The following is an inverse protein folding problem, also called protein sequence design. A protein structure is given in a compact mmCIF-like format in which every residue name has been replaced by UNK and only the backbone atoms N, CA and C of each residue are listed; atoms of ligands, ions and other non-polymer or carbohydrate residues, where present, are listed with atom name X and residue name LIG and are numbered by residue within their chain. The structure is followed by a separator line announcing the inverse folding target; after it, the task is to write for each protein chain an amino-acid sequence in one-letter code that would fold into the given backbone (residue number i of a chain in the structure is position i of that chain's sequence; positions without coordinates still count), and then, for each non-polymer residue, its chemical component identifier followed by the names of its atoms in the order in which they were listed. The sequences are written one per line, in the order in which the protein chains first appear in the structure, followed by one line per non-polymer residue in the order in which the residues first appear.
data_IF_339972792074
#
_entry.id   IF_339972792074
#
_cell.length_a   1.000
_cell.length_b   1.000
_cell.length_c   1.000
_cell.angle_alpha   90.00
_cell.angle_beta   90.00
_cell.angle_gamma   90.00
#
_symmetry.space_group_name_H-M   'P 1'
#
loop_
_entity.id
_entity.type
_entity.pdbx_description
1 polymer ?
#
# COMPACT_ATOMS: atom_id res chain seq x y z
N UNK A 1 24.73 -23.53 5.62
CA UNK A 1 23.90 -22.45 4.97
C UNK A 1 22.32 -22.65 5.58
N UNK A 2 22.13 -21.58 6.46
CA UNK A 2 21.08 -21.64 7.24
C UNK A 2 19.54 -21.47 6.54
N UNK A 3 19.22 -22.94 6.08
CA UNK A 3 17.86 -23.27 5.41
C UNK A 3 16.58 -22.18 5.71
N UNK A 4 16.34 -21.74 6.89
CA UNK A 4 15.60 -21.15 7.89
C UNK A 4 15.37 -19.74 7.33
N UNK A 5 16.31 -19.28 7.08
CA UNK A 5 16.55 -17.51 6.19
C UNK A 5 16.21 -17.42 5.16
N UNK A 6 16.92 -18.76 3.99
CA UNK A 6 16.83 -18.56 3.08
C UNK A 6 14.83 -18.67 2.50
N UNK A 7 14.31 -19.53 3.30
CA UNK A 7 13.03 -19.87 3.40
C UNK A 7 12.02 -18.66 3.87
N UNK A 8 12.44 -17.45 4.75
CA UNK A 8 12.02 -16.32 4.87
C UNK A 8 12.27 -15.42 3.68
N UNK A 9 13.20 -15.44 3.17
CA UNK A 9 13.44 -14.43 2.10
C UNK A 9 12.67 -14.67 0.54
N UNK A 10 12.12 -16.07 0.32
CA UNK A 10 11.59 -16.53 -0.31
C UNK A 10 10.07 -15.99 -0.60
N UNK A 11 9.57 -16.33 0.85
CA UNK A 11 8.51 -15.81 1.43
C UNK A 11 8.24 -14.26 1.16
N UNK A 12 8.90 -13.40 1.72
CA UNK A 12 8.90 -11.55 1.26
C UNK A 12 8.41 -11.51 -0.21
N UNK A 13 9.52 -12.03 -0.78
CA UNK A 13 9.66 -12.15 -2.13
C UNK A 13 8.12 -12.31 -3.09
N UNK A 14 7.83 -13.80 -2.22
CA UNK A 14 6.42 -14.13 -2.74
C UNK A 14 5.51 -13.30 -2.16
N UNK A 15 5.04 -12.49 -0.87
CA UNK A 15 4.28 -11.55 -0.39
C UNK A 15 4.92 -10.60 -1.87
N UNK A 16 5.49 -9.90 -2.02
CA UNK A 16 5.60 -8.75 -2.97
C UNK A 16 4.86 -8.74 -4.38
N UNK A 17 5.52 -10.59 -4.90
CA UNK A 17 5.04 -10.87 -6.02
C UNK A 17 3.74 -11.56 -6.55
N UNK A 18 2.74 -11.80 -5.40
CA UNK A 18 2.04 -12.42 -5.20
C UNK A 18 0.62 -11.81 -4.31
N UNK A 19 0.89 -10.81 -3.38
CA UNK A 19 -0.29 -9.92 -2.83
C UNK A 19 0.27 -8.35 -3.27
N UNK A 20 1.25 -8.12 -2.57
CA UNK A 20 1.41 -6.35 -2.60
C UNK A 20 1.15 -5.81 -4.00
N UNK A 21 2.36 -6.50 -5.08
CA UNK A 21 1.95 -5.69 -6.34
C UNK A 21 0.46 -6.04 -7.19
N UNK A 22 -0.10 -7.21 -7.05
CA UNK A 22 -1.26 -7.48 -7.97
C UNK A 22 -2.32 -6.19 -6.90
N UNK A 23 -1.96 -6.17 -5.76
CA UNK A 23 -3.40 -5.34 -4.83
C UNK A 23 -3.04 -3.66 -4.90
N UNK A 24 -1.82 -3.29 -5.93
CA UNK A 24 -1.41 -2.14 -5.94
C UNK A 24 -1.93 -1.99 -7.47
N UNK A 25 -1.85 -2.90 -7.90
CA UNK A 25 -2.50 -3.12 -9.53
C UNK A 25 -4.04 -2.92 -10.18
N UNK A 26 -4.67 -3.73 -9.03
CA UNK A 26 -5.98 -3.55 -8.41
C UNK A 26 -6.31 -2.11 -8.06
N UNK A 27 -5.86 -1.44 -7.14
CA UNK A 27 -5.46 -0.03 -6.69
C UNK A 27 -5.51 1.22 -7.91
N UNK A 28 -4.43 1.00 -8.57
CA UNK A 28 -4.44 1.84 -9.94
C UNK A 28 -5.55 1.38 -11.11
N UNK A 29 -6.37 0.12 -10.98
CA UNK A 29 -7.41 -0.04 -11.69
C UNK A 29 -8.56 0.87 -11.50
N UNK A 30 -8.65 0.55 -10.20
CA UNK A 30 -10.10 1.17 -9.02
C UNK A 30 -9.50 2.96 -9.23
N UNK A 31 -8.83 3.06 -8.90
CA UNK A 31 -8.25 4.40 -9.20
C UNK A 31 -8.76 5.27 -10.90
N UNK A 32 -8.19 4.90 -11.96
CA UNK A 32 -8.59 4.75 -13.29
C UNK A 32 -10.23 4.65 -13.63
N UNK A 33 -11.11 3.73 -12.91
CA UNK A 33 -12.35 3.92 -12.85
C UNK A 33 -13.02 4.81 -12.45
N UNK A 34 -12.97 5.32 -10.83
CA UNK A 34 -13.08 6.10 -10.49
C UNK A 34 -13.23 7.47 -11.17
N UNK A 35 -11.68 7.60 -11.89
CA UNK A 35 -11.55 8.64 -12.60
C UNK A 35 -12.41 9.04 -13.84
N UNK A 36 -12.97 7.91 -14.58
CA UNK A 36 -13.47 7.32 -15.55
C UNK A 36 -14.98 7.98 -15.09
N UNK A 37 -15.51 7.86 -13.99
CA UNK A 37 -16.53 7.71 -13.45
C UNK A 37 -16.74 9.63 -13.21
N UNK A 38 -15.20 10.43 -12.93
CA UNK A 38 -15.10 11.66 -12.29
C UNK A 38 -15.26 12.31 -13.98
N UNK A 39 -15.05 12.05 -14.62
CA UNK A 39 -14.93 12.54 -16.15
C UNK A 39 -16.15 12.71 -16.86
N UNK A 40 -17.09 11.69 -16.15
CA UNK A 40 -18.11 11.75 -16.80
C UNK A 40 -18.65 12.38 -16.01
N UNK A 41 -19.06 13.41 -14.90
CA UNK A 41 -19.43 13.70 -14.40
C UNK A 41 -18.74 15.40 -13.57
N UNK A 42 -19.33 15.75 -12.72
CA UNK A 42 -19.30 17.57 -13.26
C UNK A 42 -17.43 17.17 -12.24
N UNK A 43 -16.57 17.57 -12.76
CA UNK A 43 -15.15 17.64 -12.03
C UNK A 43 -14.66 18.49 -11.04
N UNK A 44 -14.47 18.21 -9.91
CA UNK A 44 -14.77 18.14 -8.44
C UNK A 44 -13.01 18.25 -8.43
N UNK A 45 -12.40 19.50 -7.70
CA UNK A 45 -10.52 19.85 -7.19
C UNK A 45 -10.47 18.52 -6.35
N UNK A 46 -11.28 18.19 -5.24
CA UNK A 46 -11.28 17.34 -4.77
C UNK A 46 -10.28 15.98 -4.94
N UNK A 47 -11.71 15.46 -5.70
CA UNK A 47 -10.96 14.35 -6.32
C UNK A 47 -9.22 14.03 -7.09
N UNK A 48 -9.36 15.55 -8.02
CA UNK A 48 -7.52 15.42 -8.06
C UNK A 48 -6.42 15.32 -7.09
N UNK A 49 -7.02 16.44 -5.95
CA UNK A 49 -5.95 16.24 -4.73
C UNK A 49 -6.07 14.87 -4.13
N UNK A 50 -7.13 14.33 -3.85
CA UNK A 50 -6.73 12.94 -3.49
C UNK A 50 -6.15 12.24 -4.42
N UNK A 51 -6.27 11.90 -5.61
CA UNK A 51 -5.65 11.25 -7.00
C UNK A 51 -4.03 11.47 -6.79
N UNK A 52 -3.77 12.66 -6.58
CA UNK A 52 -2.20 13.19 -6.21
C UNK A 52 -2.27 12.46 -5.33
N UNK A 53 -2.48 12.88 -3.99
CA UNK A 53 -1.73 12.67 -3.07
C UNK A 53 -1.64 10.99 -2.71
N UNK A 54 -3.10 10.24 -3.08
CA UNK A 54 -2.95 9.02 -2.99
C UNK A 54 -1.77 8.14 -4.16
N UNK A 55 -1.11 8.66 -5.46
CA UNK A 55 -0.71 8.40 -6.48
C UNK A 55 1.06 8.57 -5.77
N UNK A 56 1.11 9.79 -5.48
CA UNK A 56 2.69 10.45 -4.22
C UNK A 56 2.58 9.54 -3.29
N UNK A 57 1.53 8.83 -2.71
CA UNK A 57 1.74 8.24 -1.63
C UNK A 57 2.41 6.64 -2.01
N UNK A 58 1.76 6.23 -2.87
CA UNK A 58 1.95 4.97 -3.54
C UNK A 58 3.20 5.29 -4.14
N UNK A 59 3.48 5.78 -4.75
CA UNK A 59 5.35 6.09 -5.45
C UNK A 59 5.89 5.69 -4.23
N UNK A 60 5.95 7.02 -3.14
CA UNK A 60 6.65 6.59 -2.00
C UNK A 60 6.53 5.33 -0.89
N UNK A 61 5.92 4.72 -1.25
CA UNK A 61 5.18 3.17 -0.74
C UNK A 61 5.99 2.18 -1.58
N UNK A 62 5.93 2.10 -2.36
CA UNK A 62 6.33 1.16 -3.15
C UNK A 62 7.97 1.22 -3.15
N UNK A 63 9.01 2.32 -2.73
CA UNK A 63 10.27 2.98 -2.76
C UNK A 63 10.49 1.92 -1.85
N UNK A 64 10.13 2.67 -0.77
CA UNK A 64 10.01 2.51 0.77
C UNK A 64 9.94 0.66 1.14
N UNK A 65 9.06 0.03 0.59
CA UNK A 65 8.78 -1.22 0.57
C UNK A 65 9.83 -2.41 -0.12
N UNK A 66 10.48 -1.90 -1.24
CA UNK A 66 11.58 -2.16 -2.15
C UNK A 66 12.78 -1.87 -1.07
N UNK A 67 13.22 -0.96 -0.81
CA UNK A 67 14.08 -0.63 -0.08
C UNK A 67 14.00 -0.94 1.43
N UNK A 68 13.40 -1.21 1.90
CA UNK A 68 13.28 -2.39 3.27
C UNK A 68 12.99 -3.75 3.00
N UNK A 69 12.64 -4.57 1.92
CA UNK A 69 12.60 -5.65 1.23
C UNK A 69 14.21 -6.14 0.94
N UNK A 70 14.96 -4.84 0.67
CA UNK A 70 16.18 -4.84 0.10
C UNK A 70 17.41 -5.19 1.44
N UNK A 71 17.17 -4.35 2.30
CA UNK A 71 17.82 -4.00 3.27
C UNK A 71 17.68 -5.24 4.20
N UNK A 72 16.68 -6.19 4.36
CA UNK A 72 15.94 -7.64 5.03
C UNK A 72 17.29 -8.31 4.32
N UNK A 73 16.50 -8.43 2.78
CA UNK A 73 17.95 -9.37 1.71
C UNK A 73 19.07 -9.16 2.25
N UNK A 74 20.19 -8.01 2.53
CA UNK A 74 20.87 -7.75 2.92
C UNK A 74 21.81 -8.01 3.94
N UNK A 75 21.08 -7.37 5.41
CA UNK A 75 21.41 -7.21 6.36
C UNK A 75 20.72 -7.96 7.34
N UNK A 76 19.64 -8.61 7.21
CA UNK A 76 18.44 -9.45 8.18
C UNK A 76 17.93 -8.31 8.97
N UNK A 77 17.79 -8.63 10.28
CA UNK A 77 16.60 -8.15 11.36
C UNK A 77 17.60 -6.73 11.62
N UNK A 78 18.92 -6.94 11.98
CA UNK A 78 19.58 -5.65 12.27
C UNK A 78 19.49 -4.69 11.30
N UNK A 79 19.31 -4.93 10.19
CA UNK A 79 19.08 -4.09 8.90
C UNK A 79 18.05 -3.78 8.97
N UNK A 80 16.69 -3.98 9.17
CA UNK A 80 15.47 -3.39 8.92
C UNK A 80 15.45 -2.48 10.45
N UNK A 81 15.83 -2.91 11.76
CA UNK A 81 16.11 -2.67 13.07
C UNK A 81 16.68 -1.02 13.24
N UNK A 82 17.89 -0.94 11.92
CA UNK A 82 18.35 0.37 11.98
C UNK A 82 17.37 1.68 10.93
N UNK A 83 16.59 0.85 9.88
CA UNK A 83 15.53 1.59 9.00
C UNK A 83 14.28 1.65 9.77
N UNK A 84 13.73 1.20 11.28
CA UNK A 84 12.61 1.79 12.17
C UNK A 84 11.80 2.80 11.96
N UNK A 85 12.48 4.40 11.43
CA UNK A 85 11.54 5.50 10.85
C UNK A 85 11.07 4.76 9.79
N UNK A 86 11.53 4.03 8.89
CA UNK A 86 10.84 3.57 7.44
C UNK A 86 9.48 2.16 7.68
N UNK A 87 10.08 1.75 8.80
CA UNK A 87 8.81 0.21 8.66
C UNK A 87 8.05 0.81 9.38
N UNK A 88 8.06 1.97 10.18
CA UNK A 88 6.93 2.81 11.10
C UNK A 88 6.19 3.72 10.52
N UNK A 89 6.58 4.40 9.42
CA UNK A 89 6.11 4.68 8.74
C UNK A 89 5.13 4.22 7.47
N UNK A 90 5.72 3.49 7.02
CA UNK A 90 4.91 2.55 5.59
C UNK A 90 3.51 2.29 6.23
N UNK A 91 3.08 1.74 7.18
CA UNK A 91 1.43 1.63 8.18
C UNK A 91 0.66 3.00 7.47
N UNK A 92 1.57 4.41 8.89
CA UNK A 92 0.74 5.22 8.24
C UNK A 92 0.50 5.66 7.29
N UNK A 93 1.55 5.74 6.30
CA UNK A 93 1.57 5.95 4.72
C UNK A 93 0.20 5.27 4.29
N UNK A 94 -0.13 3.49 4.26
CA UNK A 94 -0.65 3.28 4.18
C UNK A 94 -2.38 3.41 4.44
N UNK A 95 -2.68 3.29 5.75
CA UNK A 95 -3.85 3.96 6.10
C UNK A 95 -4.58 5.44 5.50
N UNK A 96 -3.44 6.56 5.24
CA UNK A 96 -3.43 7.28 4.68
C UNK A 96 -3.72 7.44 2.85
N UNK A 97 -3.47 6.67 2.51
CA UNK A 97 -3.75 5.87 1.01
C UNK A 97 -5.15 5.07 0.86
N UNK A 98 -5.44 4.48 2.18
CA UNK A 98 -6.75 4.03 2.52
C UNK A 98 -7.99 5.44 2.31
N UNK A 99 -7.47 6.10 3.00
CA UNK A 99 -8.56 7.24 2.74
C UNK A 99 -8.43 8.01 1.86
N UNK A 100 -7.35 8.47 0.99
CA UNK A 100 -7.72 9.19 -0.15
C UNK A 100 -8.17 7.88 -1.16
N UNK A 101 -8.07 7.20 -1.06
CA UNK A 101 -9.09 6.15 -2.13
C UNK A 101 -10.73 5.74 -1.80
N UNK A 102 -10.52 6.28 -0.21
CA UNK A 102 -11.96 6.55 -0.13
C UNK A 102 -12.63 7.98 -0.49
N UNK A 103 -12.16 9.09 0.05
CA UNK A 103 -12.36 10.26 -0.74
C UNK A 103 -12.55 10.34 -2.76
N UNK A 104 -11.37 9.87 -2.96
CA UNK A 104 -11.55 9.70 -4.27
C UNK A 104 -13.01 8.97 -4.88
N UNK A 105 -13.06 7.76 -4.08
CA UNK A 105 -14.88 7.36 -4.23
C UNK A 105 -15.85 8.36 -4.03
N UNK A 106 -16.37 8.53 -2.89
CA UNK A 106 -17.16 9.55 -2.55
C UNK A 106 -17.49 11.67 -3.22
N UNK A 107 -16.23 11.61 -4.05
CA UNK A 107 -16.24 12.85 -4.62
C UNK A 107 -16.20 12.51 -6.51
N UNK A 108 -16.18 10.90 -6.41
CA UNK A 108 -16.75 10.38 -8.28
C UNK A 108 -17.97 10.25 -7.84
N UNK A 109 -18.47 9.37 -7.46
CA UNK A 109 -19.46 8.76 -7.07
C UNK A 109 -20.86 9.80 -6.18
N UNK A 110 -20.12 10.53 -5.60
CA UNK A 110 -21.32 11.16 -4.48
C UNK A 110 -21.38 10.48 -3.19
N UNK A 111 -22.34 11.20 -2.29
CA UNK A 111 -22.47 10.16 -1.09
C UNK A 111 -23.95 9.52 -1.33
N UNK A 112 -23.58 7.82 -1.41
CA UNK A 112 -24.70 7.40 -1.51
C UNK A 112 -24.29 6.17 -0.49
N UNK A 113 -25.28 5.97 0.28
CA UNK A 113 -25.81 4.55 1.28
C UNK A 113 -24.57 3.36 0.16
N UNK A 114 -25.07 2.89 -0.40
CA UNK A 114 -24.38 1.62 -1.09
C UNK A 114 -22.94 1.85 -1.36
N UNK A 115 -22.52 2.97 -1.61
CA UNK A 115 -20.99 3.28 -1.58
C UNK A 115 -20.23 2.78 -0.25
N UNK A 116 -21.14 2.75 0.98
CA UNK A 116 -20.43 2.13 2.14
C UNK A 116 -20.22 0.63 1.72
N UNK A 117 -20.70 0.18 1.13
CA UNK A 117 -20.26 -1.51 1.12
C UNK A 117 -19.24 -1.97 -0.08
N UNK A 118 -19.10 -1.07 -0.65
CA UNK A 118 -17.69 -0.78 -1.69
C UNK A 118 -16.40 -0.41 -1.31
N UNK A 119 -16.19 0.87 0.26
CA UNK A 119 -15.29 1.70 1.22
C UNK A 119 -14.71 0.06 1.51
N UNK A 120 -14.86 -0.55 2.07
CA UNK A 120 -14.11 -1.46 2.94
C UNK A 120 -12.93 -2.16 1.28
N UNK A 121 -13.77 -2.44 0.49
CA UNK A 121 -12.66 -3.27 -0.46
C UNK A 121 -11.77 -2.32 -0.95
N UNK A 122 -12.03 -1.06 -1.44
CA UNK A 122 -11.00 -0.01 -1.51
C UNK A 122 -10.13 0.54 -0.64
N UNK A 123 -10.52 -0.10 0.58
CA UNK A 123 -9.86 0.47 1.48
C UNK A 123 -8.35 -0.59 1.68
N UNK A 124 -8.81 -1.99 1.46
CA UNK A 124 -8.05 -3.15 1.24
C UNK A 124 -7.04 -2.72 -0.34
N UNK A 125 -7.34 -2.44 -1.23
CA UNK A 125 -6.83 -2.02 -2.53
C UNK A 125 -6.43 -1.34 -2.57
N UNK A 126 -6.51 -0.36 -1.83
CA UNK A 126 -6.36 1.33 -1.57
C UNK A 126 -4.64 2.05 -0.89
N UNK A 127 -4.42 0.83 -0.01
CA UNK A 127 -3.40 0.40 0.96
C UNK A 127 -2.70 -0.95 0.44
N UNK A 128 -2.42 -1.22 -0.37
CA UNK A 128 -1.69 -2.40 -0.84
C UNK A 128 -0.23 -2.81 -0.24
N UNK A 129 0.56 -1.71 0.71
CA UNK A 129 1.66 -1.43 0.95
C UNK A 129 1.56 -2.19 2.44
N UNK A 130 0.16 -1.90 2.73
CA UNK A 130 0.05 -2.15 4.38
C UNK A 130 0.15 -3.58 4.77
N UNK A 131 -0.21 -4.82 4.29
CA UNK A 131 -0.01 -6.06 4.29
C UNK A 131 1.52 -6.25 4.62
N UNK A 132 2.44 -5.42 3.52
CA UNK A 132 3.89 -6.07 3.40
C UNK A 132 4.36 -5.10 4.33
N UNK A 133 3.93 -3.70 5.15
CA UNK A 133 4.74 -3.59 5.96
C UNK A 133 4.76 -4.31 7.26
N UNK A 134 3.10 -4.78 7.83
CA UNK A 134 3.06 -5.47 8.98
C UNK A 134 4.06 -6.99 8.78
N UNK A 135 3.83 -7.59 7.44
CA UNK A 135 5.09 -8.47 7.34
C UNK A 135 6.78 -8.43 7.48
N UNK A 136 6.96 -7.36 7.46
CA UNK A 136 8.25 -6.60 7.39
C UNK A 136 8.71 -6.15 8.91
N UNK A 137 7.71 -5.93 9.35
CA UNK A 137 8.09 -5.44 10.92
C UNK A 137 7.68 -6.45 11.69
N UNK A 138 6.90 -7.74 11.08
CA UNK A 138 7.04 -8.82 11.92
C UNK A 138 8.40 -9.65 11.60
N UNK A 139 8.90 -9.69 10.94
CA UNK A 139 10.55 -10.06 10.44
C UNK A 139 11.07 -9.53 11.54
N UNK A 140 11.46 -7.67 11.39
CA UNK A 140 12.32 -7.69 12.29
C UNK A 140 12.36 -7.92 14.18
N UNK A 141 11.24 -8.21 14.41
CA UNK A 141 10.83 -8.69 16.12
C UNK A 141 11.09 -10.18 16.01
N UNK A 142 11.17 -10.94 15.32
CA UNK A 142 11.26 -12.62 14.97
C UNK A 142 13.21 -12.98 14.90
N UNK A 143 14.05 -12.25 15.20
CA UNK A 143 15.75 -12.36 15.39
C UNK A 143 15.93 -11.77 16.87
N UNK A 144 15.09 -11.46 18.04
CA UNK A 144 15.41 -11.32 19.13
C UNK A 144 14.75 -12.87 19.85
#
# INVERSE_FOLDING_TARGET
MNTSVQRKRIRVLWHLLLFSIPCAMAGVLATLVLLMVWLSRQPSEAFLMAAANWGGMSVWSAYAALMLANTWRTCGAEGLQSQSTWLNALPVVSAFQAVAAVAMLFTAIGWEPAALLYAPFLMIFGAPWASLSWHLRRLSRLEE
#
